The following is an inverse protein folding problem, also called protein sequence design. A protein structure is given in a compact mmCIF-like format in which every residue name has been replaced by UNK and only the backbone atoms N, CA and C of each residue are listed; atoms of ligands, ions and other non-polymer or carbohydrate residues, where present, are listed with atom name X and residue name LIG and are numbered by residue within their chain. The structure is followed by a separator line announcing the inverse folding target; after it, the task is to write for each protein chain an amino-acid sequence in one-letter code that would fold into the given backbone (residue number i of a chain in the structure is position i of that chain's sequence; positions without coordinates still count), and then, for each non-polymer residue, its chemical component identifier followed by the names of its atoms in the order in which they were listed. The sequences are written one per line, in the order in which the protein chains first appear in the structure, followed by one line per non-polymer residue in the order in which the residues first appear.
data_IF_917216685637
#
_entry.id   IF_917216685637
#
_cell.length_a   1.000
_cell.length_b   1.000
_cell.length_c   1.000
_cell.angle_alpha   90.00
_cell.angle_beta   90.00
_cell.angle_gamma   90.00
#
_symmetry.space_group_name_H-M   'P 1'
#
loop_
_entity.id
_entity.type
_entity.pdbx_description
1 polymer ?
#
# COMPACT_ATOMS: atom_id res chain seq x y z
N UNK A 1 2.28 -7.22 12.22
CA UNK A 1 1.57 -7.13 10.99
C UNK A 1 -0.17 -7.34 11.56
N UNK A 2 -0.89 -6.53 11.09
CA UNK A 2 -2.27 -6.57 11.47
C UNK A 2 -3.43 -7.48 11.19
N UNK A 3 -3.97 -7.94 11.82
CA UNK A 3 -5.36 -8.75 11.62
C UNK A 3 -6.34 -8.12 10.58
N UNK A 4 -5.92 -8.59 9.78
CA UNK A 4 -7.20 -7.67 8.85
C UNK A 4 -7.36 -9.12 7.28
N UNK A 5 -8.63 -8.99 7.45
CA UNK A 5 -9.39 -9.40 5.88
C UNK A 5 -8.69 -8.76 5.12
N UNK A 6 -8.20 -8.50 4.73
CA UNK A 6 -8.32 -7.97 3.04
C UNK A 6 -8.61 -9.02 1.95
N UNK A 7 -9.59 -9.38 1.42
CA UNK A 7 -10.59 -9.65 -0.18
C UNK A 7 -9.33 -9.69 -1.34
N UNK A 8 -8.52 -8.54 -0.74
CA UNK A 8 -7.51 -8.25 -1.56
C UNK A 8 -6.44 -9.24 -2.01
N UNK A 9 -5.72 -9.47 -3.11
CA UNK A 9 -4.28 -10.01 -3.31
C UNK A 9 -3.65 -9.60 -4.07
N UNK A 10 -2.55 -8.76 -3.27
CA UNK A 10 -1.64 -8.01 -4.51
C UNK A 10 -0.33 -8.70 -4.86
N UNK A 11 -0.08 -8.83 -6.10
CA UNK A 11 1.30 -9.67 -6.57
C UNK A 11 2.05 -8.62 -7.35
N UNK A 12 3.62 -8.67 -7.28
CA UNK A 12 4.40 -7.84 -7.19
C UNK A 12 5.58 -8.13 -8.07
N UNK A 13 6.10 -7.78 -9.07
CA UNK A 13 7.13 -7.77 -9.73
C UNK A 13 8.48 -6.42 -10.05
N UNK A 14 9.24 -6.94 -9.74
CA UNK A 14 10.28 -5.51 -10.14
C UNK A 14 10.22 -5.16 -11.41
N UNK A 15 10.32 -3.53 -11.32
CA UNK A 15 10.12 -2.76 -12.34
C UNK A 15 11.23 -2.99 -13.90
N UNK A 16 12.41 -3.73 -13.15
CA UNK A 16 13.27 -4.17 -14.29
C UNK A 16 13.23 -5.55 -15.07
N UNK A 17 12.01 -6.60 -14.27
CA UNK A 17 11.38 -7.40 -15.08
C UNK A 17 9.90 -7.26 -15.84
N UNK A 18 9.90 -6.00 -16.05
CA UNK A 18 8.38 -5.22 -16.03
C UNK A 18 8.40 -6.08 -17.60
N UNK A 19 9.06 -6.11 -18.44
CA UNK A 19 9.11 -7.39 -19.94
C UNK A 19 8.91 -8.68 -20.28
N UNK A 20 8.69 -9.12 -18.68
CA UNK A 20 8.45 -10.40 -18.48
C UNK A 20 6.57 -10.66 -17.82
N UNK A 21 6.48 -9.27 -17.36
CA UNK A 21 4.89 -9.53 -16.86
C UNK A 21 3.80 -9.35 -17.51
N UNK A 22 3.51 -9.20 -18.96
CA UNK A 22 2.38 -10.28 -19.44
C UNK A 22 2.78 -11.59 -18.97
N UNK A 23 3.70 -12.14 -19.27
CA UNK A 23 3.88 -13.81 -19.19
C UNK A 23 3.95 -13.77 -17.78
N UNK A 24 4.09 -13.36 -16.71
CA UNK A 24 4.28 -14.10 -15.22
C UNK A 24 2.24 -13.34 -15.49
N UNK A 25 1.15 -13.02 -15.68
CA UNK A 25 -0.08 -12.98 -15.43
C UNK A 25 -0.64 -14.34 -15.91
N UNK A 26 -0.04 -14.57 -17.29
CA UNK A 26 -0.55 -15.66 -18.06
C UNK A 26 -0.54 -17.20 -17.31
N UNK A 27 0.52 -16.74 -16.88
CA UNK A 27 1.03 -17.66 -15.43
C UNK A 27 0.33 -18.23 -14.62
N UNK A 28 -0.40 -16.89 -13.95
CA UNK A 28 -0.98 -16.87 -12.64
C UNK A 28 -2.65 -17.69 -13.14
N UNK A 29 -2.82 -16.40 -13.86
CA UNK A 29 -4.08 -17.10 -14.54
C UNK A 29 -4.60 -18.36 -15.15
N UNK A 30 -3.05 -19.45 -15.94
CA UNK A 30 -3.32 -21.07 -15.90
C UNK A 30 -2.72 -21.57 -14.21
N UNK A 31 -2.29 -21.18 -13.48
CA UNK A 31 -2.30 -21.95 -12.48
C UNK A 31 -3.83 -21.69 -11.09
N UNK A 32 -4.24 -20.43 -11.62
CA UNK A 32 -5.74 -20.39 -10.54
C UNK A 32 -7.05 -20.89 -11.43
N UNK A 33 -6.60 -21.16 -12.56
CA UNK A 33 -7.72 -22.35 -13.39
C UNK A 33 -7.69 -23.23 -13.35
N UNK A 34 -6.19 -23.98 -12.96
CA UNK A 34 -5.69 -25.32 -12.86
C UNK A 34 -6.43 -25.48 -11.34
N UNK A 35 -6.46 -24.92 -10.52
CA UNK A 35 -6.43 -25.19 -9.06
C UNK A 35 -8.27 -24.77 -8.90
N UNK A 36 -8.78 -24.38 -9.91
CA UNK A 36 -10.73 -25.16 -9.74
C UNK A 36 -11.32 -22.85 -10.02
N UNK A 37 -10.22 -22.25 -10.22
CA UNK A 37 -10.99 -20.72 -10.15
C UNK A 37 -11.41 -20.43 -11.41
N UNK A 38 -12.49 -19.63 -11.67
CA UNK A 38 -12.67 -19.08 -12.93
C UNK A 38 -12.01 -17.54 -12.50
N UNK A 39 -11.41 -17.31 -14.00
CA UNK A 39 -10.63 -16.27 -13.42
C UNK A 39 -10.83 -14.62 -14.66
N UNK A 40 -11.12 -13.75 -14.44
CA UNK A 40 -11.81 -13.04 -15.43
C UNK A 40 -11.30 -11.61 -15.16
N UNK A 41 -10.47 -10.64 -16.17
CA UNK A 41 -9.30 -10.34 -16.60
C UNK A 41 -10.09 -8.95 -16.74
N UNK A 42 -10.39 -7.93 -15.93
CA UNK A 42 -10.88 -6.52 -15.93
C UNK A 42 -10.09 -5.70 -16.41
N UNK A 43 -8.78 -5.48 -15.91
CA UNK A 43 -7.71 -4.17 -16.47
C UNK A 43 -6.46 -5.35 -16.99
N UNK A 44 -6.19 -5.16 -18.07
CA UNK A 44 -4.79 -5.61 -18.31
C UNK A 44 -3.78 -4.62 -18.95
N UNK A 45 -2.61 -4.56 -18.65
CA UNK A 45 -1.63 -3.50 -19.66
C UNK A 45 -0.28 -4.19 -19.34
N UNK A 46 0.61 -3.24 -19.72
CA UNK A 46 2.54 -4.00 -19.60
C UNK A 46 2.64 -4.04 -18.80
N UNK A 47 2.16 -3.49 -17.52
CA UNK A 47 2.12 -3.38 -15.92
C UNK A 47 1.85 -3.58 -15.02
N UNK A 48 0.22 -3.93 -15.34
CA UNK A 48 -0.87 -3.76 -13.83
C UNK A 48 -1.60 -4.24 -14.63
N UNK A 49 -2.18 -5.89 -14.48
CA UNK A 49 -3.44 -6.75 -14.17
C UNK A 49 -4.27 -6.52 -12.89
N UNK A 50 -5.50 -6.55 -13.13
CA UNK A 50 -6.68 -7.02 -12.02
C UNK A 50 -7.32 -8.24 -12.70
N UNK A 51 -7.37 -8.71 -12.07
CA UNK A 51 -8.32 -10.10 -12.13
C UNK A 51 -9.21 -10.50 -10.94
N UNK A 52 -10.30 -11.07 -11.30
CA UNK A 52 -11.32 -11.45 -10.38
C UNK A 52 -11.34 -12.90 -10.18
N UNK A 53 -11.40 -13.59 -9.24
CA UNK A 53 -11.64 -14.87 -8.76
C UNK A 53 -12.82 -15.17 -8.55
N UNK A 54 -13.54 -16.54 -8.97
CA UNK A 54 -14.82 -16.73 -8.79
C UNK A 54 -14.28 -18.27 -8.64
N UNK A 55 -15.29 -18.99 -7.59
CA UNK A 55 -15.20 -20.66 -7.38
C UNK A 55 -16.02 -21.28 -8.39
N UNK A 56 -15.06 -22.20 -9.03
CA UNK A 56 -15.90 -22.87 -10.06
C UNK A 56 -17.08 -23.58 -9.52
N UNK A 57 -17.45 -23.85 -8.16
CA UNK A 57 -18.90 -24.60 -7.58
C UNK A 57 -19.62 -23.49 -7.82
N UNK A 58 -19.55 -22.29 -8.13
CA UNK A 58 -20.24 -21.34 -7.67
C UNK A 58 -20.55 -20.68 -6.18
N UNK A 59 -20.16 -18.98 -6.35
CA UNK A 59 -20.63 -19.00 -4.75
C UNK A 59 -21.55 -17.65 -4.97
N UNK A 60 -22.39 -17.73 -4.30
CA UNK A 60 -23.27 -16.12 -4.34
C UNK A 60 -22.64 -14.90 -3.74
N UNK A 61 -21.29 -15.15 -3.68
CA UNK A 61 -20.50 -14.04 -2.98
C UNK A 61 -19.65 -13.15 -3.74
N UNK A 62 -19.00 -11.60 -3.81
CA UNK A 62 -18.67 -10.86 -4.64
C UNK A 62 -17.41 -11.94 -4.80
N UNK A 63 -16.94 -11.93 -6.25
CA UNK A 63 -15.24 -12.44 -6.71
C UNK A 63 -14.15 -11.92 -5.94
N UNK A 64 -13.46 -12.56 -5.60
CA UNK A 64 -12.26 -12.21 -4.98
C UNK A 64 -11.05 -11.34 -5.93
N UNK A 65 -11.00 -10.22 -5.20
CA UNK A 65 -10.06 -9.33 -6.56
C UNK A 65 -8.20 -9.83 -6.03
N UNK A 66 -7.44 -9.96 -7.59
CA UNK A 66 -6.41 -10.11 -7.55
C UNK A 66 -5.69 -9.00 -8.10
N UNK A 67 -4.81 -8.30 -8.00
CA UNK A 67 -3.94 -7.09 -8.52
C UNK A 67 -2.49 -7.61 -8.58
N UNK A 68 -2.13 -7.52 -9.89
CA UNK A 68 -0.69 -7.90 -10.00
C UNK A 68 -0.11 -6.67 -10.97
N UNK A 69 1.45 -6.03 -9.99
CA UNK A 69 1.87 -4.69 -10.17
C UNK A 69 3.34 -5.04 -10.71
N UNK A 70 4.28 -4.07 -11.95
CA UNK A 70 5.48 -4.03 -12.53
C UNK A 70 5.76 -2.69 -11.51
N UNK A 71 6.54 -2.92 -10.20
CA UNK A 71 6.87 -1.56 -9.74
C UNK A 71 8.29 -1.31 -9.56
N UNK A 72 8.84 -0.23 -9.05
CA UNK A 72 10.18 -0.01 -8.09
C UNK A 72 10.54 -0.61 -6.84
N UNK A 73 11.47 -1.23 -6.87
CA UNK A 73 12.01 -2.01 -5.79
C UNK A 73 13.19 -1.66 -5.43
N UNK A 74 13.58 -1.81 -3.80
CA UNK A 74 15.19 -1.30 -3.65
C UNK A 74 15.37 -2.48 -3.49
N UNK A 75 14.76 -3.62 -2.59
CA UNK A 75 15.34 -4.85 -2.09
C UNK A 75 14.82 -6.23 -2.57
N UNK A 76 15.77 -7.04 -2.50
CA UNK A 76 14.91 -8.11 -3.00
C UNK A 76 13.75 -8.70 -1.95
N UNK A 77 12.71 -10.13 -2.74
CA UNK A 77 12.13 -10.13 -1.88
C UNK A 77 12.37 -11.46 -1.01
N UNK A 78 11.94 -11.24 0.59
CA UNK A 78 12.12 -11.93 1.54
C UNK A 78 10.98 -13.27 1.71
N UNK A 79 11.59 -14.49 1.42
CA UNK A 79 11.25 -15.83 1.26
C UNK A 79 10.67 -15.99 2.80
N UNK A 80 9.24 -16.40 3.34
CA UNK A 80 8.28 -17.12 4.11
C UNK A 80 7.60 -17.93 4.06
N UNK A 81 6.81 -18.93 4.43
CA UNK A 81 6.43 -19.91 4.29
C UNK A 81 5.40 -19.99 2.92
N UNK A 82 4.51 -18.94 3.07
CA UNK A 82 3.73 -18.42 1.83
C UNK A 82 4.07 -18.27 0.46
N UNK A 83 5.48 -18.08 0.58
CA UNK A 83 6.37 -18.13 -0.56
C UNK A 83 6.64 -16.96 -0.61
N UNK A 84 7.73 -16.37 -1.92
CA UNK A 84 8.26 -14.71 -1.79
C UNK A 84 7.28 -13.34 -1.44
N UNK A 85 7.77 -12.62 -0.57
CA UNK A 85 6.67 -11.54 0.07
C UNK A 85 7.52 -10.13 -0.43
N UNK A 86 7.00 -9.11 -0.31
CA UNK A 86 7.90 -8.10 -0.60
C UNK A 86 8.47 -7.47 0.85
N UNK A 87 10.13 -7.03 0.84
CA UNK A 87 10.68 -6.42 1.82
C UNK A 87 10.18 -5.17 2.27
N UNK A 88 10.30 -5.22 3.79
CA UNK A 88 9.17 -4.80 4.78
C UNK A 88 10.02 -3.14 4.07
N UNK A 89 10.82 -2.73 4.37
CA UNK A 89 10.98 -1.16 3.41
C UNK A 89 10.31 -0.56 2.25
N UNK A 90 10.02 -1.93 1.54
CA UNK A 90 9.68 -1.51 -0.16
C UNK A 90 7.65 -1.53 0.42
N UNK A 91 7.69 -2.47 1.02
CA UNK A 91 6.04 -2.48 1.20
C UNK A 91 5.79 -1.22 2.06
N UNK A 92 6.33 -0.61 3.30
CA UNK A 92 6.19 0.59 3.63
C UNK A 92 6.23 1.61 3.01
N UNK A 93 7.54 1.50 2.00
CA UNK A 93 7.41 2.86 0.87
C UNK A 93 5.78 2.87 0.05
N UNK A 94 5.47 1.69 -0.38
CA UNK A 94 4.31 1.61 -0.93
C UNK A 94 3.45 2.14 -0.21
N UNK A 95 2.96 2.07 0.71
CA UNK A 95 2.03 2.42 1.94
C UNK A 95 2.18 4.18 2.00
N UNK A 96 3.51 4.82 1.86
CA UNK A 96 3.86 6.37 2.21
C UNK A 96 3.39 6.56 1.03
N UNK A 97 3.74 6.21 -0.45
CA UNK A 97 3.55 6.60 -1.95
C UNK A 97 1.77 6.61 -1.84
N UNK A 98 1.22 5.54 -1.29
CA UNK A 98 -0.26 5.44 -1.25
C UNK A 98 -0.64 6.64 -0.36
N UNK A 99 -0.25 7.13 0.56
CA UNK A 99 -0.52 8.27 1.87
C UNK A 99 -0.78 9.68 0.76
N UNK A 100 0.46 9.73 0.44
CA UNK A 100 1.48 10.65 -0.81
C UNK A 100 0.35 10.95 -2.05
N UNK A 101 -0.60 9.88 -2.70
CA UNK A 101 -1.05 10.52 -4.04
C UNK A 101 -2.70 10.01 -3.88
N UNK A 102 -3.26 9.34 -2.45
CA UNK A 102 -4.63 9.84 -2.23
C UNK A 102 -5.09 10.30 -1.18
N UNK A 103 -4.09 10.07 0.25
CA UNK A 103 -4.40 10.09 1.43
C UNK A 103 -6.00 9.50 1.76
N UNK A 104 -6.43 8.60 1.41
CA UNK A 104 -7.24 7.33 2.15
C UNK A 104 -7.22 7.41 3.21
N UNK A 105 -8.42 7.42 4.29
CA UNK A 105 -8.39 6.89 5.67
C UNK A 105 -7.36 5.47 5.76
N UNK A 106 -7.77 4.42 5.20
CA UNK A 106 -6.57 3.19 5.41
C UNK A 106 -5.34 3.69 5.17
N UNK A 107 -4.83 4.48 4.18
CA UNK A 107 -3.13 5.14 3.91
C UNK A 107 -2.46 5.68 5.54
N UNK A 108 -4.03 6.34 6.31
CA UNK A 108 -2.70 6.88 7.30
C UNK A 108 -3.29 6.05 8.57
N UNK A 109 -3.74 4.85 8.54
CA UNK A 109 -3.92 3.52 9.23
C UNK A 109 -2.45 2.90 9.27
N UNK A 110 -2.45 2.35 7.59
CA UNK A 110 -0.98 1.82 7.39
C UNK A 110 -0.09 2.12 7.91
N UNK A 111 0.11 3.76 7.37
CA UNK A 111 1.42 4.32 8.20
C UNK A 111 1.28 4.62 9.51
N UNK A 112 0.46 4.77 10.20
CA UNK A 112 0.64 4.83 11.93
C UNK A 112 1.40 3.61 12.46
N UNK A 113 0.85 2.61 11.47
CA UNK A 113 0.66 1.25 12.50
C UNK A 113 2.51 0.99 12.48
N UNK A 114 3.06 1.50 10.81
CA UNK A 114 4.41 1.68 10.70
C UNK A 114 5.08 2.49 11.85
N UNK A 115 4.61 3.44 12.04
CA UNK A 115 5.25 4.64 12.76
C UNK A 115 5.21 4.18 14.67
N UNK A 116 3.78 3.35 14.73
CA UNK A 116 3.62 3.01 16.09
C UNK A 116 4.69 1.45 16.37
N UNK A 117 5.16 0.75 15.06
CA UNK A 117 5.72 -0.45 15.65
C UNK A 117 6.84 -0.06 16.14
N UNK A 118 7.66 1.08 16.32
CA UNK A 118 8.67 1.85 16.44
C UNK A 118 10.10 1.40 15.66
N UNK A 119 9.91 0.76 14.35
CA UNK A 119 10.48 0.02 13.53
C UNK A 119 11.16 1.27 12.12
N UNK A 120 10.15 2.30 11.85
CA UNK A 120 10.27 3.16 11.37
C UNK A 120 10.53 4.49 12.11
N UNK A 121 11.61 5.34 11.73
CA UNK A 121 11.39 6.65 12.52
C UNK A 121 10.33 7.84 11.17
N UNK A 122 9.85 9.21 11.55
CA UNK A 122 9.09 9.74 10.61
C UNK A 122 10.18 10.16 9.08
N UNK A 123 11.56 10.37 9.53
CA UNK A 123 12.95 10.67 8.97
C UNK A 123 12.93 9.70 7.77
N UNK A 124 13.34 8.34 8.27
CA UNK A 124 13.34 6.98 7.54
C UNK A 124 11.79 6.57 6.78
N UNK A 125 10.92 6.96 6.82
CA UNK A 125 9.64 7.15 6.26
C UNK A 125 9.79 8.00 5.34
N UNK A 126 10.10 9.16 5.20
CA UNK A 126 10.54 10.14 4.23
C UNK A 126 11.40 9.77 3.37
N UNK A 127 12.44 9.20 4.08
CA UNK A 127 13.57 8.49 2.53
C UNK A 127 13.21 7.81 1.99
N UNK A 128 12.30 6.57 2.49
CA UNK A 128 12.14 5.56 1.77
C UNK A 128 10.81 5.81 0.59
N UNK A 129 9.78 6.67 0.97
CA UNK A 129 9.07 7.47 0.02
C UNK A 129 9.69 8.19 -1.45
N UNK A 130 11.01 9.26 -0.90
CA UNK A 130 11.82 10.19 -1.61
C UNK A 130 12.77 8.91 -2.56
N UNK A 131 12.99 7.60 -2.37
CA UNK A 131 13.35 6.57 -2.83
C UNK A 131 12.58 5.95 -4.07
N UNK A 132 11.08 5.53 -3.43
CA UNK A 132 10.37 4.91 -4.10
C UNK A 132 9.82 5.72 -5.56
N UNK A 133 9.37 7.20 -5.31
CA UNK A 133 8.93 8.04 -5.94
C UNK A 133 9.17 8.96 -6.32
N UNK A 134 10.51 9.32 -7.24
CA UNK A 134 11.00 10.52 -7.53
C UNK A 134 10.51 11.34 -7.47
N UNK A 135 8.99 12.08 -7.54
CA UNK A 135 8.53 13.04 -7.39
C UNK A 135 7.59 13.14 -6.11
N UNK A 136 8.15 12.53 -5.28
CA UNK A 136 7.91 12.51 -3.70
C UNK A 136 8.74 13.92 -3.29
N UNK A 137 7.53 15.54 -3.33
CA UNK A 137 7.94 16.34 -2.54
C UNK A 137 7.63 16.45 -0.96
N UNK A 138 8.59 16.53 0.16
CA UNK A 138 8.08 16.67 1.44
C UNK A 138 6.91 17.93 1.67
N UNK A 139 6.70 19.46 0.46
CA UNK A 139 5.99 19.53 0.85
C UNK A 139 4.56 19.68 0.53
N UNK A 140 4.33 19.09 -0.57
CA UNK A 140 2.78 18.18 -1.01
C UNK A 140 2.73 17.11 -0.13
N UNK A 141 3.65 16.25 0.93
CA UNK A 141 3.23 15.46 1.53
C UNK A 141 2.81 15.45 2.80
N UNK A 142 3.20 16.84 3.35
CA UNK A 142 2.74 18.14 4.73
C UNK A 142 1.34 18.24 4.17
N UNK A 143 1.15 18.41 2.98
CA UNK A 143 -0.63 18.98 2.24
C UNK A 143 -1.57 17.48 2.21
N UNK A 144 -0.73 16.14 2.18
CA UNK A 144 -1.56 15.42 1.85
C UNK A 144 -1.36 15.07 3.19
N UNK A 145 -1.04 14.71 4.82
CA UNK A 145 -1.03 15.03 5.90
C UNK A 145 -2.01 15.15 6.52
N UNK A 146 -2.40 16.71 6.05
CA UNK A 146 -3.63 17.94 6.42
C UNK A 146 -4.65 17.50 5.53
N UNK A 147 -4.83 16.93 4.62
CA UNK A 147 -6.47 15.91 4.14
C UNK A 147 -6.84 14.94 5.32
N UNK A 148 -6.28 14.99 6.39
CA UNK A 148 -7.00 14.35 7.19
C UNK A 148 -8.22 14.82 8.08
N UNK A 149 -7.42 16.15 8.23
CA UNK A 149 -8.84 16.60 8.68
C UNK A 149 -10.36 16.59 8.09
N UNK A 150 -10.07 16.42 6.50
CA UNK A 150 -11.39 15.67 5.97
C UNK A 150 -11.46 14.69 6.05
N UNK A 151 -11.45 13.72 6.56
CA UNK A 151 -11.49 12.52 6.52
C UNK A 151 -12.37 12.30 7.85
N UNK A 152 -13.76 11.73 7.85
CA UNK A 152 -14.50 11.68 9.13
C UNK A 152 -13.93 10.12 9.74
N UNK A 153 -14.52 11.03 11.27
CA UNK A 153 -14.67 9.19 11.72
C UNK A 153 -15.45 8.10 11.51
N UNK A 154 -16.39 8.12 10.56
CA UNK A 154 -17.30 7.15 10.24
C UNK A 154 -16.33 6.70 8.89
N UNK A 155 -15.63 7.20 8.50
CA UNK A 155 -14.74 6.42 7.62
C UNK A 155 -13.54 5.92 8.17
N UNK A 156 -13.48 5.15 9.02
CA UNK A 156 -13.05 4.47 9.94
C UNK A 156 -13.38 3.66 10.86
N UNK A 157 -14.77 3.52 10.58
CA UNK A 157 -15.80 2.46 11.24
C UNK A 157 -15.12 0.82 10.76
N UNK A 158 -15.56 1.14 9.11
CA UNK A 158 -15.11 -0.03 8.54
C UNK A 158 -13.65 -0.93 9.01
N UNK A 159 -12.11 -0.40 9.26
CA UNK A 159 -11.48 -0.77 10.03
C UNK A 159 -11.64 -1.07 11.41
N UNK A 160 -12.52 -1.54 11.66
CA UNK A 160 -12.67 -2.39 13.29
C UNK A 160 -12.17 -1.21 14.82
N UNK A 161 -11.47 0.15 14.20
CA UNK A 161 -10.64 0.50 15.16
C UNK A 161 -11.57 1.47 16.26
N UNK A 162 -11.21 1.31 17.94
CA UNK A 162 -11.79 1.96 18.76
C UNK A 162 -11.91 3.84 18.21
N UNK A 163 -13.00 4.11 18.41
CA UNK A 163 -13.13 5.84 18.14
C UNK A 163 -12.25 6.43 19.05
N UNK A 164 -11.40 5.79 20.59
CA UNK A 164 -11.30 6.46 21.14
C UNK A 164 -9.35 6.50 20.85
N UNK A 165 -8.91 5.87 19.62
CA UNK A 165 -7.55 6.18 19.16
C UNK A 165 -7.45 6.99 18.20
N UNK A 166 -8.82 7.36 17.35
CA UNK A 166 -8.51 8.19 16.20
C UNK A 166 -7.98 9.95 16.90
N UNK A 167 -8.35 10.32 17.82
CA UNK A 167 -7.70 11.73 18.59
C UNK A 167 -6.24 11.57 18.22
N UNK A 168 -5.51 10.34 18.96
CA UNK A 168 -3.77 10.35 18.88
C UNK A 168 -3.49 9.83 17.75
N UNK A 169 -4.40 9.41 16.98
CA UNK A 169 -3.96 9.14 15.30
C UNK A 169 -3.62 10.31 14.72
N UNK A 170 -5.13 11.30 15.04
CA UNK A 170 -4.66 12.59 14.42
C UNK A 170 -3.71 13.95 14.69
N UNK A 171 -3.21 13.51 16.15
CA UNK A 171 -2.59 14.66 16.91
C UNK A 171 -1.02 14.16 16.41
N UNK A 172 -0.73 12.57 16.06
CA UNK A 172 0.72 12.06 15.87
C UNK A 172 0.68 12.68 13.78
N UNK A 173 -0.39 12.77 13.14
CA UNK A 173 0.20 13.29 11.99
C UNK A 173 -0.12 15.01 11.86
N UNK A 174 -0.98 15.35 12.87
CA UNK A 174 -0.61 17.12 12.33
C UNK A 174 0.33 17.34 13.15
N UNK A 175 1.51 16.78 14.24
CA UNK A 175 2.47 17.10 14.67
C UNK A 175 3.52 16.75 13.72
N UNK A 176 3.64 15.70 12.76
CA UNK A 176 4.57 15.49 11.96
C UNK A 176 4.63 16.89 10.85
N UNK A 177 3.12 17.06 10.20
CA UNK A 177 2.71 17.91 9.35
C UNK A 177 3.53 19.24 9.68
N UNK A 178 3.80 19.50 11.24
CA UNK A 178 4.33 20.71 11.23
C UNK A 178 5.67 20.24 11.76
N UNK A 179 6.44 19.53 11.91
CA UNK A 179 7.55 19.59 11.55
C UNK A 179 8.18 19.41 10.33
N UNK A 180 7.24 18.65 9.52
CA UNK A 180 7.83 19.07 7.94
C UNK A 180 7.85 20.51 7.81
N UNK A 181 6.92 21.33 7.86
CA UNK A 181 6.58 22.81 7.45
C UNK A 181 8.11 23.59 8.04
N UNK A 182 8.29 23.27 9.44
CA UNK A 182 8.86 23.87 10.20
C UNK A 182 10.84 23.39 9.10
N UNK A 183 11.07 22.15 8.80
CA UNK A 183 11.71 21.68 8.10
C UNK A 183 12.09 22.47 6.68
N UNK A 184 11.04 22.80 6.34
CA UNK A 184 11.09 23.85 4.95
C UNK A 184 11.22 25.02 5.26
N UNK A 185 10.73 25.66 6.44
CA UNK A 185 11.31 26.81 6.76
C UNK A 185 12.88 27.23 7.38
N UNK A 186 13.02 26.33 7.74
CA UNK A 186 14.23 26.53 8.27
C UNK A 186 15.51 25.10 7.68
N UNK A 187 15.77 24.89 6.82
CA UNK A 187 16.53 24.10 6.54
C UNK A 187 17.88 24.03 6.95
N UNK A 188 17.87 22.65 7.53
CA UNK A 188 19.47 22.61 8.20
C UNK A 188 20.63 22.73 7.23
N UNK A 189 21.97 23.06 7.59
CA UNK A 189 22.73 23.52 7.19
C UNK A 189 23.54 22.24 6.50
#
# INVERSE_FOLDING_TARGET
MGDRLSGDVDLFTAWQLRNDFPEAVDAVVQALTEHGYLVSTVIRNDTFARLLLEDQKGSEEEPDKLEMSADWRAHPPVTLAVGPVLHPDDAVANKMCALYGRAEARDFLDVDVALTSGRYSRKRLLELASAADPGFDPAAFAAALGSLDQVTDADFDCYGLPTSALPAIRERFADWRAEILASLEFPQP
#
